data_IF_414019060788
#
_entry.id   IF_414019060788
#
_cell.length_a   1.000
_cell.length_b   1.000
_cell.length_c   1.000
_cell.angle_alpha   90.00
_cell.angle_beta   90.00
_cell.angle_gamma   90.00
#
_symmetry.space_group_name_H-M   'P 1'
#
loop_
_entity.id
_entity.type
_entity.pdbx_description
1 polymer ?
#
# COMPACT_ATOMS: atom_id res chain seq x y z
N UNK A 1 -3.26 -56.24 61.60
CA UNK A 1 -3.59 -54.80 61.12
C UNK A 1 -2.64 -54.24 60.51
N UNK A 2 -2.59 -54.82 59.19
CA UNK A 2 -1.57 -53.87 58.19
C UNK A 2 -1.97 -52.38 57.51
N UNK A 3 -1.35 -51.23 57.68
CA UNK A 3 -1.77 -49.91 57.54
C UNK A 3 -1.32 -50.05 56.24
N UNK A 4 -2.09 -49.76 55.41
CA UNK A 4 -1.19 -49.25 53.80
C UNK A 4 -1.14 -47.93 53.62
N UNK A 5 -0.19 -47.21 53.49
CA UNK A 5 0.05 -45.56 53.29
C UNK A 5 0.29 -45.38 51.74
N UNK A 6 -1.21 -44.91 51.56
CA UNK A 6 -1.44 -44.36 49.53
C UNK A 6 -0.09 -43.45 49.54
N UNK A 7 0.84 -42.96 48.83
CA UNK A 7 1.39 -41.56 48.16
C UNK A 7 0.39 -41.25 46.82
N UNK A 8 -0.63 -40.00 47.07
CA UNK A 8 -0.59 -39.84 45.90
C UNK A 8 -0.20 -38.35 45.33
N UNK A 9 0.42 -39.07 44.31
CA UNK A 9 1.15 -38.41 43.25
C UNK A 9 0.42 -37.10 42.58
N UNK A 10 0.54 -35.93 43.13
CA UNK A 10 0.05 -34.78 42.82
C UNK A 10 1.38 -34.63 41.30
N UNK A 11 0.53 -34.61 40.25
CA UNK A 11 1.31 -34.47 38.49
C UNK A 11 0.69 -32.60 38.61
N UNK A 12 2.15 -32.17 38.45
CA UNK A 12 1.78 -30.59 38.65
C UNK A 12 2.00 -30.52 36.79
N UNK A 13 1.08 -30.96 36.76
CA UNK A 13 0.88 -30.53 34.89
C UNK A 13 1.51 -28.88 34.41
N UNK A 14 2.67 -28.21 34.46
CA UNK A 14 3.02 -27.36 33.98
C UNK A 14 3.12 -27.13 32.30
N UNK A 15 1.83 -26.31 31.87
CA UNK A 15 1.73 -25.77 31.12
C UNK A 15 2.38 -24.98 30.05
N UNK A 16 3.60 -25.41 29.76
CA UNK A 16 4.20 -24.68 28.95
C UNK A 16 3.59 -23.95 27.83
N UNK A 17 3.35 -22.81 28.22
CA UNK A 17 2.64 -21.62 27.28
C UNK A 17 3.53 -21.51 25.87
N UNK A 18 3.29 -22.35 24.77
CA UNK A 18 4.45 -21.52 23.83
C UNK A 18 3.99 -20.18 23.60
N UNK A 19 4.39 -18.95 23.88
CA UNK A 19 4.36 -17.83 23.65
C UNK A 19 4.66 -17.70 21.91
N UNK A 20 4.03 -17.95 20.93
CA UNK A 20 4.09 -17.77 19.66
C UNK A 20 5.00 -16.16 19.40
N UNK A 21 5.72 -16.37 18.71
CA UNK A 21 6.25 -14.94 18.59
C UNK A 21 5.51 -14.36 17.44
N UNK A 22 5.32 -13.09 18.08
CA UNK A 22 4.23 -11.97 16.52
C UNK A 22 5.34 -12.14 15.55
N UNK A 23 4.67 -12.48 14.49
CA UNK A 23 5.36 -12.07 13.02
C UNK A 23 5.53 -10.62 12.90
N UNK A 24 6.70 -10.27 12.20
CA UNK A 24 7.35 -9.05 12.22
C UNK A 24 7.72 -8.84 10.47
N UNK A 25 7.70 -7.56 10.47
CA UNK A 25 8.06 -7.00 9.14
C UNK A 25 9.75 -7.22 8.75
N UNK A 26 9.70 -7.39 7.62
CA UNK A 26 11.49 -7.55 7.13
C UNK A 26 11.40 -5.84 6.52
N UNK A 27 13.11 -5.89 6.64
CA UNK A 27 13.70 -4.26 6.78
C UNK A 27 12.77 -3.77 5.39
N UNK A 28 12.83 -4.19 4.61
CA UNK A 28 11.82 -4.24 2.67
C UNK A 28 10.74 -3.38 2.87
N UNK A 29 9.66 -4.17 4.18
CA UNK A 29 8.69 -4.12 4.35
C UNK A 29 8.27 -2.60 5.12
N UNK A 30 8.90 -3.00 6.01
CA UNK A 30 8.87 -1.48 6.90
C UNK A 30 9.34 -0.38 5.94
N UNK A 31 10.17 -0.11 5.42
CA UNK A 31 10.72 0.99 4.36
C UNK A 31 9.43 1.27 3.49
N UNK A 32 8.90 0.42 2.90
CA UNK A 32 8.04 0.12 2.14
C UNK A 32 6.42 0.90 2.55
N UNK A 33 6.39 0.50 3.67
CA UNK A 33 4.93 1.02 4.86
C UNK A 33 5.34 2.15 4.50
N UNK A 34 6.38 2.74 5.34
CA UNK A 34 6.79 4.17 5.32
C UNK A 34 7.01 5.28 4.22
N UNK A 35 6.43 4.65 2.88
CA UNK A 35 6.16 5.36 1.58
C UNK A 35 4.94 6.04 1.87
N UNK A 36 3.80 5.08 2.24
CA UNK A 36 2.66 5.70 3.15
C UNK A 36 1.14 5.84 1.56
N UNK A 37 2.15 6.79 0.35
CA UNK A 37 1.39 6.95 -1.16
C UNK A 37 2.52 7.03 -2.10
N UNK A 38 2.12 5.93 -2.84
CA UNK A 38 2.76 5.34 -4.27
C UNK A 38 2.07 5.52 -5.20
N UNK A 39 2.19 5.71 -6.40
CA UNK A 39 1.60 5.69 -7.76
C UNK A 39 1.43 4.81 -9.05
N UNK A 40 0.78 4.36 -9.50
CA UNK A 40 0.57 3.68 -10.72
C UNK A 40 0.24 5.01 -11.91
N UNK A 41 1.00 4.58 -12.76
CA UNK A 41 1.08 4.87 -14.54
C UNK A 41 0.52 3.28 -15.36
N UNK A 42 -0.80 3.76 -15.34
CA UNK A 42 -1.40 3.09 -16.20
C UNK A 42 -1.21 3.59 -17.50
N UNK A 43 -0.74 2.93 -18.53
CA UNK A 43 -0.22 3.34 -19.62
C UNK A 43 0.10 1.80 -20.99
N UNK A 44 -0.58 2.54 -21.85
CA UNK A 44 -0.89 0.61 -22.99
C UNK A 44 -1.19 1.40 -23.93
N UNK A 45 -1.33 0.23 -25.18
CA UNK A 45 -2.37 0.41 -26.46
C UNK A 45 -3.95 0.61 -25.64
N UNK A 46 -3.79 0.59 -24.33
CA UNK A 46 -5.23 0.63 -24.31
C UNK A 46 -5.50 2.59 -24.00
N UNK A 47 -5.09 3.28 -23.51
CA UNK A 47 -4.39 4.36 -24.09
C UNK A 47 -4.97 4.66 -24.79
N UNK A 48 -4.84 4.51 -26.47
CA UNK A 48 -5.07 4.76 -27.31
C UNK A 48 -6.34 4.28 -28.42
N UNK A 49 -6.33 2.97 -27.88
CA UNK A 49 -7.89 2.25 -28.23
C UNK A 49 -8.84 2.61 -27.23
N UNK A 50 -8.91 3.47 -26.15
CA UNK A 50 -10.26 3.49 -25.43
C UNK A 50 -10.81 2.41 -24.85
N UNK A 51 -9.63 1.08 -24.56
CA UNK A 51 -9.95 0.26 -23.90
C UNK A 51 -9.40 0.22 -22.05
N UNK A 52 -10.42 -0.14 -21.27
CA UNK A 52 -9.39 -0.79 -20.03
C UNK A 52 -8.76 -2.15 -20.20
N UNK A 53 -9.42 -2.93 -21.15
CA UNK A 53 -9.05 -4.20 -21.20
C UNK A 53 -9.16 -4.09 -22.73
N UNK A 54 -7.65 -4.27 -23.71
CA UNK A 54 -7.49 -4.79 -24.84
C UNK A 54 -7.83 -6.22 -25.40
N UNK A 55 -7.90 -6.51 -26.19
CA UNK A 55 -8.40 -8.08 -26.68
C UNK A 55 -7.03 -8.85 -26.87
N UNK A 56 -5.82 -8.39 -27.42
CA UNK A 56 -4.69 -8.87 -27.19
C UNK A 56 -4.01 -8.56 -29.00
N UNK A 57 -5.14 -7.55 -29.86
CA UNK A 57 -5.14 -8.03 -31.35
C UNK A 57 -4.64 -6.70 -31.87
N UNK A 58 -4.14 -6.16 -31.02
CA UNK A 58 -4.11 -4.15 -31.25
C UNK A 58 -3.00 -4.16 -31.66
N UNK A 59 -3.27 -3.61 -33.24
CA UNK A 59 -1.45 -3.25 -34.23
C UNK A 59 -0.87 -2.58 -33.15
N UNK A 60 0.60 -2.68 -32.71
CA UNK A 60 1.66 -1.95 -32.44
C UNK A 60 1.47 -0.30 -32.72
N UNK A 61 0.96 -0.29 -33.88
CA UNK A 61 1.19 0.95 -34.33
C UNK A 61 0.38 2.07 -34.06
N UNK A 62 -0.76 1.48 -33.20
CA UNK A 62 -2.01 2.26 -32.77
C UNK A 62 -1.03 3.12 -31.61
N UNK A 63 0.15 2.69 -30.51
CA UNK A 63 0.87 3.50 -29.65
C UNK A 63 2.02 4.61 -30.35
N UNK A 64 1.15 5.91 -30.25
CA UNK A 64 1.80 7.15 -30.84
C UNK A 64 1.90 8.20 -29.84
N UNK A 65 2.31 8.07 -28.92
CA UNK A 65 2.13 9.30 -28.22
C UNK A 65 3.26 10.67 -28.62
N UNK A 66 2.27 11.52 -28.53
CA UNK A 66 3.05 13.04 -29.39
C UNK A 66 4.15 13.61 -28.48
N UNK A 67 3.66 13.46 -27.26
CA UNK A 67 4.79 14.32 -26.40
C UNK A 67 4.79 13.71 -25.07
N UNK A 68 5.02 12.35 -25.25
CA UNK A 68 5.24 11.82 -23.65
C UNK A 68 7.13 12.48 -22.98
N UNK A 69 6.18 12.47 -22.05
CA UNK A 69 7.54 13.36 -21.22
C UNK A 69 7.17 12.33 -19.70
N UNK A 70 8.17 11.41 -19.46
CA UNK A 70 7.93 10.48 -18.34
C UNK A 70 8.44 11.60 -16.88
N UNK A 71 9.53 12.70 -16.88
CA UNK A 71 9.94 13.50 -16.83
C UNK A 71 8.77 14.59 -15.62
N UNK A 72 8.12 15.04 -16.46
CA UNK A 72 7.01 15.53 -16.65
C UNK A 72 5.99 14.42 -15.09
N UNK A 73 5.72 13.71 -15.68
CA UNK A 73 4.94 12.28 -14.69
C UNK A 73 5.31 12.76 -13.27
N UNK A 74 7.02 12.15 -12.94
CA UNK A 74 7.55 11.77 -11.98
C UNK A 74 7.60 13.40 -10.91
N UNK A 75 8.19 14.32 -11.97
CA UNK A 75 8.34 15.29 -11.23
C UNK A 75 6.87 16.02 -10.32
N UNK A 76 5.91 15.81 -11.16
CA UNK A 76 4.40 16.20 -10.59
C UNK A 76 3.98 15.06 -9.73
N UNK A 77 4.52 13.90 -9.46
CA UNK A 77 4.09 12.96 -8.49
C UNK A 77 4.84 13.02 -7.15
N UNK A 78 6.53 13.53 -7.45
CA UNK A 78 7.46 14.26 -6.43
C UNK A 78 7.07 15.32 -5.50
N UNK A 79 6.26 16.00 -6.26
CA UNK A 79 5.60 17.35 -5.72
C UNK A 79 4.40 17.41 -5.21
N UNK A 80 3.81 16.11 -5.05
CA UNK A 80 2.65 15.87 -4.83
C UNK A 80 3.24 14.75 -3.50
N UNK A 81 4.28 14.57 -3.47
CA UNK A 81 4.91 14.09 -2.12
C UNK A 81 4.42 12.55 -1.91
N UNK A 82 4.08 11.67 -3.77
CA UNK A 82 4.76 10.24 -3.52
C UNK A 82 6.16 9.94 -3.47
N UNK A 83 6.08 8.89 -3.27
CA UNK A 83 7.48 7.79 -2.63
C UNK A 83 8.04 7.14 -3.79
N UNK A 84 7.40 6.51 -4.66
CA UNK A 84 7.17 5.36 -5.53
C UNK A 84 6.25 5.52 -6.51
N UNK A 85 6.69 5.48 -8.15
CA UNK A 85 6.16 5.08 -9.07
C UNK A 85 5.84 4.44 -10.24
N UNK A 86 5.20 3.15 -10.26
CA UNK A 86 4.99 2.09 -10.67
C UNK A 86 4.72 2.14 -12.06
N UNK A 87 5.14 1.37 -13.37
CA UNK A 87 4.37 1.81 -14.73
C UNK A 87 3.84 0.26 -15.26
N UNK A 88 2.74 -0.24 -15.71
CA UNK A 88 2.07 -1.16 -16.29
C UNK A 88 2.94 -1.16 -17.41
N UNK A 89 3.88 -1.76 -17.30
CA UNK A 89 4.77 -2.12 -18.27
C UNK A 89 4.55 -3.14 -19.37
N UNK A 90 3.82 -4.38 -19.21
CA UNK A 90 2.99 -4.98 -19.48
C UNK A 90 1.70 -5.00 -18.80
N UNK A 91 0.37 -4.77 -19.82
CA UNK A 91 -1.01 -5.08 -18.80
C UNK A 91 -1.40 -6.18 -19.46
N UNK A 92 -3.07 -6.55 -19.39
CA UNK A 92 -3.76 -7.72 -20.09
C UNK A 92 -3.56 -7.94 -21.66
N UNK A 93 -3.61 -6.82 -22.66
CA UNK A 93 -3.04 -6.66 -24.03
C UNK A 93 -2.04 -7.25 -24.02
N UNK A 94 -1.13 -7.65 -23.27
CA UNK A 94 0.12 -8.33 -23.98
C UNK A 94 1.02 -7.04 -24.39
N UNK A 95 0.85 -5.96 -24.58
CA UNK A 95 1.82 -5.10 -25.24
C UNK A 95 2.82 -4.24 -24.32
N UNK A 96 3.88 -4.64 -24.34
CA UNK A 96 5.36 -4.46 -24.24
C UNK A 96 5.99 -2.76 -24.33
N UNK A 97 5.69 -2.22 -23.44
CA UNK A 97 6.32 -0.54 -22.87
C UNK A 97 7.66 -0.23 -23.30
N UNK A 98 8.75 -1.40 -23.44
CA UNK A 98 10.21 -1.45 -23.62
C UNK A 98 10.15 -2.62 -25.22
N UNK A 99 11.26 -2.20 -25.51
CA UNK A 99 11.46 -3.35 -26.87
C UNK A 99 11.87 -4.34 -26.78
N UNK A 100 11.32 -5.38 -25.89
CA UNK A 100 11.66 -7.07 -25.74
C UNK A 100 11.80 -7.74 -26.71
N UNK A 101 13.23 -8.59 -26.53
CA UNK A 101 13.09 -9.90 -27.08
C UNK A 101 12.66 -10.67 -27.79
N UNK A 102 11.23 -10.63 -26.63
CA UNK A 102 10.78 -12.10 -26.59
C UNK A 102 9.55 -11.76 -27.30
N UNK A 103 9.26 -10.88 -27.40
CA UNK A 103 7.76 -10.65 -28.40
C UNK A 103 8.35 -9.38 -29.18
N UNK A 104 7.09 -9.53 -30.34
CA UNK A 104 6.71 -8.38 -31.44
C UNK A 104 5.95 -6.98 -31.00
N UNK A 105 4.76 -7.77 -30.61
CA UNK A 105 4.12 -7.06 -29.60
C UNK A 105 4.92 -5.75 -28.76
N UNK A 106 5.13 -4.85 -29.19
CA UNK A 106 5.78 -3.90 -28.18
C UNK A 106 6.24 -2.95 -28.82
N UNK A 107 6.65 -1.29 -28.12
CA UNK A 107 7.15 -0.13 -28.81
C UNK A 107 7.79 -0.21 -29.66
N UNK A 108 8.59 -1.44 -29.96
CA UNK A 108 9.63 -1.70 -31.32
C UNK A 108 9.14 -1.79 -32.40
N UNK A 109 7.54 -1.85 -32.37
CA UNK A 109 7.14 -2.07 -33.59
C UNK A 109 6.14 -0.70 -33.79
N UNK A 110 5.84 0.32 -33.03
CA UNK A 110 5.26 1.39 -33.00
C UNK A 110 5.91 2.92 -33.61
N UNK A 111 5.11 3.37 -34.77
CA UNK A 111 5.89 4.72 -35.11
C UNK A 111 6.44 5.30 -33.99
N UNK A 112 6.08 5.66 -32.77
CA UNK A 112 6.69 6.38 -31.56
C UNK A 112 8.16 6.04 -31.71
N UNK A 113 9.26 7.20 -31.46
CA UNK A 113 10.26 7.42 -31.89
C UNK A 113 11.06 6.47 -32.72
N UNK A 114 10.35 6.49 -34.04
CA UNK A 114 10.70 5.35 -35.00
C UNK A 114 11.05 4.19 -34.62
N UNK A 115 10.44 3.46 -33.97
CA UNK A 115 10.67 1.92 -32.76
C UNK A 115 11.82 1.59 -31.97
N UNK A 116 12.30 3.08 -31.63
CA UNK A 116 13.46 3.01 -30.43
C UNK A 116 13.18 3.77 -29.70
N UNK A 117 11.70 3.83 -28.70
CA UNK A 117 11.37 4.60 -27.76
C UNK A 117 11.55 3.25 -26.68
N UNK A 118 11.72 3.46 -25.51
CA UNK A 118 11.26 2.64 -24.32
C UNK A 118 11.13 3.30 -23.20
N UNK A 119 9.57 3.25 -22.45
CA UNK A 119 8.60 3.95 -21.91
C UNK A 119 9.10 3.66 -20.68
N UNK A 120 9.71 2.09 -20.29
CA UNK A 120 9.76 1.60 -18.82
C UNK A 120 11.36 2.61 -18.41
N UNK A 121 12.50 2.52 -19.44
CA UNK A 121 13.54 2.93 -19.59
C UNK A 121 13.50 4.80 -18.92
N UNK A 122 12.28 5.67 -19.71
CA UNK A 122 12.51 7.21 -19.39
C UNK A 122 11.76 7.25 -18.46
N UNK A 123 10.91 6.04 -17.37
CA UNK A 123 9.99 6.37 -16.48
C UNK A 123 11.32 6.22 -15.35
N UNK A 124 11.52 4.77 -15.20
CA UNK A 124 13.22 4.52 -14.56
C UNK A 124 14.16 5.77 -13.82
N UNK A 125 14.54 6.27 -15.51
CA UNK A 125 15.43 7.62 -15.40
C UNK A 125 14.99 8.72 -14.62
N UNK A 126 13.57 9.01 -15.17
CA UNK A 126 12.74 10.08 -14.46
C UNK A 126 12.71 9.53 -12.95
N UNK A 127 12.57 8.90 -12.56
CA UNK A 127 12.33 7.97 -10.89
C UNK A 127 13.92 8.84 -10.22
N UNK A 128 14.91 7.76 -10.96
CA UNK A 128 16.35 7.91 -10.61
C UNK A 128 17.02 9.85 -9.98
N UNK A 129 16.15 10.35 -11.15
CA UNK A 129 16.49 12.06 -11.19
C UNK A 129 16.21 12.39 -10.34
N UNK A 130 14.21 12.54 -10.11
CA UNK A 130 13.67 13.15 -9.09
C UNK A 130 13.41 12.60 -8.06
N UNK A 131 14.40 11.78 -7.66
CA UNK A 131 14.51 10.55 -6.02
C UNK A 131 13.12 9.90 -5.66
N UNK A 132 12.41 9.43 -6.33
CA UNK A 132 11.47 8.60 -6.37
C UNK A 132 12.09 7.20 -6.32
N UNK A 133 11.35 6.00 -5.51
CA UNK A 133 11.38 4.74 -5.87
C UNK A 133 10.78 4.43 -7.43
N UNK A 134 11.34 3.03 -7.79
CA UNK A 134 10.81 2.53 -9.23
C UNK A 134 9.93 1.21 -8.90
N UNK A 135 8.86 0.86 -9.79
CA UNK A 135 8.47 -0.24 -9.50
C UNK A 135 8.04 -0.04 -11.18
N UNK A 136 7.63 -2.04 -11.51
CA UNK A 136 7.01 -2.31 -12.41
C UNK A 136 5.99 -3.13 -12.36
N UNK A 137 4.77 -3.20 -12.63
CA UNK A 137 3.98 -4.13 -13.29
C UNK A 137 4.26 -4.95 -14.53
N UNK A 138 4.05 -6.30 -13.84
CA UNK A 138 3.93 -7.11 -15.27
C UNK A 138 2.81 -8.17 -15.17
N UNK A 139 1.63 -7.65 -15.48
CA UNK A 139 0.59 -9.12 -16.04
C UNK A 139 0.94 -10.34 -16.17
N UNK A 140 0.35 -11.29 -14.94
CA UNK A 140 0.42 -12.95 -15.36
C UNK A 140 -0.24 -13.11 -16.61
N UNK A 141 -1.58 -12.49 -16.58
CA UNK A 141 -2.43 -12.63 -17.78
C UNK A 141 -1.99 -11.62 -18.76
N UNK A 142 -2.51 -12.85 -19.85
CA UNK A 142 -1.38 -12.55 -21.22
C UNK A 142 -2.71 -12.74 -22.56
N UNK A 143 -3.21 -11.44 -22.95
CA UNK A 143 -4.03 -12.29 -24.49
C UNK A 143 -3.40 -12.24 -25.18
N UNK A 144 -2.34 -12.05 -26.00
CA UNK A 144 -1.57 -12.06 -27.13
C UNK A 144 -0.94 -13.12 -27.26
N UNK A 145 -0.02 -13.15 -26.34
CA UNK A 145 0.89 -14.59 -26.66
C UNK A 145 0.11 -15.82 -26.70
N UNK A 146 0.74 -16.34 -27.65
CA UNK A 146 -0.09 -17.90 -28.25
C UNK A 146 0.28 -19.06 -27.19
N UNK A 147 1.35 -18.75 -26.48
CA UNK A 147 1.86 -20.00 -25.12
C UNK A 147 1.22 -19.37 -24.32
N UNK A 148 0.08 -19.04 -23.91
CA UNK A 148 -0.52 -18.63 -22.84
C UNK A 148 -1.59 -19.68 -22.77
N UNK A 149 -1.98 -20.16 -21.70
CA UNK A 149 -2.72 -21.90 -21.61
C UNK A 149 -1.35 -23.10 -21.49
N UNK A 150 -0.44 -22.62 -21.73
CA UNK A 150 1.01 -23.91 -21.32
C UNK A 150 1.79 -23.72 -20.50
N UNK A 151 2.50 -24.69 -20.18
CA UNK A 151 3.73 -24.56 -19.12
C UNK A 151 4.66 -23.60 -19.85
N UNK A 152 4.82 -23.74 -21.32
CA UNK A 152 5.74 -22.75 -21.85
C UNK A 152 5.91 -20.98 -22.10
N UNK A 153 4.80 -20.62 -21.86
CA UNK A 153 4.11 -19.33 -20.69
C UNK A 153 4.87 -18.62 -19.80
N UNK A 154 5.22 -20.01 -18.90
CA UNK A 154 6.36 -19.80 -17.53
C UNK A 154 7.16 -18.85 -18.31
N UNK A 155 8.38 -19.98 -18.86
CA UNK A 155 9.35 -19.66 -19.77
C UNK A 155 9.00 -17.87 -20.12
N UNK A 156 8.53 -18.01 -20.79
CA UNK A 156 8.47 -16.82 -21.86
C UNK A 156 8.07 -15.61 -20.62
N UNK A 157 7.10 -15.39 -19.77
CA UNK A 157 6.48 -14.45 -18.79
C UNK A 157 8.22 -14.60 -17.67
N UNK A 158 9.09 -15.04 -17.46
CA UNK A 158 10.50 -15.06 -16.32
C UNK A 158 11.31 -14.36 -17.23
N UNK A 159 11.09 -14.63 -18.74
CA UNK A 159 12.11 -14.03 -19.76
C UNK A 159 11.95 -12.68 -20.21
N UNK A 160 10.93 -12.09 -20.31
CA UNK A 160 10.43 -11.07 -19.63
C UNK A 160 10.69 -10.22 -18.37
N UNK A 161 10.33 -10.95 -17.55
CA UNK A 161 10.30 -10.40 -16.09
C UNK A 161 11.86 -10.59 -16.02
N UNK A 162 13.04 -10.75 -16.39
CA UNK A 162 14.28 -10.97 -15.80
C UNK A 162 15.10 -9.29 -16.96
N UNK A 163 14.14 -8.92 -18.49
CA UNK A 163 14.18 -7.94 -19.14
C UNK A 163 14.40 -7.14 -18.18
N UNK A 164 13.16 -6.76 -17.46
CA UNK A 164 12.69 -5.37 -16.50
C UNK A 164 13.37 -5.66 -15.08
N UNK A 165 14.24 -6.65 -14.49
CA UNK A 165 14.68 -6.57 -13.82
C UNK A 165 16.31 -6.43 -13.25
N UNK A 166 16.91 -6.35 -15.07
CA UNK A 166 18.19 -6.27 -14.87
C UNK A 166 18.43 -5.14 -16.47
N UNK A 167 17.52 -4.66 -16.51
CA UNK A 167 18.07 -3.26 -17.55
C UNK A 167 17.69 -1.89 -17.45
N UNK A 168 17.10 -1.63 -15.80
CA UNK A 168 16.40 -0.59 -15.90
C UNK A 168 17.23 -0.01 -14.07
N UNK A 169 18.24 -0.70 -13.74
CA UNK A 169 18.69 -0.35 -12.40
C UNK A 169 17.50 -0.81 -10.93
N UNK A 170 17.90 -0.76 -10.10
CA UNK A 170 17.17 -0.70 -8.80
C UNK A 170 15.71 -0.86 -9.21
N UNK A 171 14.96 -1.93 -8.81
CA UNK A 171 13.69 -1.83 -9.08
C UNK A 171 12.54 -2.28 -7.41
N UNK A 172 12.12 -1.50 -7.03
CA UNK A 172 11.81 -1.49 -5.44
C UNK A 172 10.25 -1.90 -5.30
N UNK A 173 10.07 -2.20 -6.50
CA UNK A 173 8.33 -3.34 -5.90
C UNK A 173 7.92 -3.93 -7.68
N UNK A 174 7.32 -5.17 -7.28
CA UNK A 174 7.47 -5.96 -8.49
C UNK A 174 5.53 -5.89 -8.58
N UNK A 175 4.81 -6.06 -9.10
CA UNK A 175 3.60 -5.89 -9.10
C UNK A 175 2.82 -6.75 -9.67
N UNK A 176 2.49 -8.29 -9.25
CA UNK A 176 1.58 -9.29 -9.90
C UNK A 176 0.05 -9.17 -10.20
N UNK A 177 -0.55 -8.83 -11.07
CA UNK A 177 -2.05 -9.06 -10.78
C UNK A 177 -2.67 -10.15 -10.82
N UNK A 178 -3.42 -10.37 -9.70
CA UNK A 178 -4.33 -11.63 -9.64
C UNK A 178 -5.89 -11.48 -11.21
N UNK A 179 -5.89 -10.77 -11.62
CA UNK A 179 -7.29 -10.62 -12.51
C UNK A 179 -6.88 -11.62 -13.79
N UNK A 180 -8.23 -12.00 -14.02
CA UNK A 180 -8.00 -13.22 -15.10
C UNK A 180 -9.79 -13.11 -15.78
N UNK A 181 -10.03 -12.49 -16.60
CA UNK A 181 -11.57 -12.43 -18.09
C UNK A 181 -11.70 -14.13 -17.33
N UNK A 182 -13.42 -13.63 -17.80
CA UNK A 182 -14.21 -14.85 -17.50
C UNK A 182 -14.05 -16.02 -18.75
N UNK A 183 -13.44 -15.65 -20.03
CA UNK A 183 -13.10 -16.51 -20.95
C UNK A 183 -12.19 -16.39 -20.90
N UNK A 184 -10.97 -16.47 -20.34
CA UNK A 184 -9.21 -16.44 -20.73
C UNK A 184 -9.31 -17.97 -20.17
N UNK A 185 -8.07 -18.26 -21.11
CA UNK A 185 -7.49 -19.57 -20.97
C UNK A 185 -7.24 -20.00 -19.53
N UNK A 186 -7.29 -21.32 -19.29
CA UNK A 186 -6.57 -21.65 -17.94
C UNK A 186 -5.16 -21.92 -18.03
N UNK A 187 -4.67 -21.47 -16.98
CA UNK A 187 -3.28 -21.06 -17.25
C UNK A 187 -2.59 -21.73 -15.25
N UNK A 188 -1.67 -22.38 -15.52
CA UNK A 188 -0.98 -22.73 -14.21
C UNK A 188 0.04 -22.04 -14.14
N UNK A 189 -0.02 -21.02 -13.17
CA UNK A 189 1.40 -19.85 -12.97
C UNK A 189 2.36 -20.28 -12.38
N UNK A 190 3.85 -20.29 -12.82
CA UNK A 190 4.56 -20.85 -11.93
C UNK A 190 5.16 -19.16 -11.01
N UNK A 191 4.09 -19.07 -9.66
CA UNK A 191 4.52 -17.81 -9.40
C UNK A 191 5.57 -17.73 -8.16
N UNK A 192 5.97 -19.21 -7.57
CA UNK A 192 6.93 -19.59 -6.47
C UNK A 192 8.58 -19.11 -7.63
N UNK A 193 8.48 -19.75 -8.82
CA UNK A 193 9.68 -19.16 -9.28
C UNK A 193 9.81 -18.11 -10.08
N UNK A 194 8.25 -17.38 -10.21
CA UNK A 194 8.44 -15.91 -10.47
C UNK A 194 9.07 -15.26 -9.49
N UNK A 195 8.64 -15.44 -8.02
CA UNK A 195 9.29 -14.78 -6.76
C UNK A 195 10.43 -15.20 -6.66
N UNK A 196 11.17 -16.07 -6.93
CA UNK A 196 12.39 -16.61 -6.47
C UNK A 196 13.29 -15.45 -7.72
N UNK A 197 12.77 -15.66 -8.77
CA UNK A 197 13.52 -15.07 -9.80
C UNK A 197 13.62 -13.21 -9.16
N UNK A 198 12.82 -12.59 -9.06
CA UNK A 198 12.88 -11.48 -8.58
C UNK A 198 13.76 -11.41 -7.36
N UNK A 199 13.49 -12.07 -6.26
CA UNK A 199 14.29 -12.54 -5.10
C UNK A 199 15.65 -12.53 -5.32
N UNK A 200 16.29 -13.36 -6.50
CA UNK A 200 17.41 -13.40 -6.76
C UNK A 200 18.00 -12.09 -7.76
N UNK A 201 17.10 -11.14 -8.35
CA UNK A 201 17.67 -10.42 -9.07
C UNK A 201 17.62 -9.05 -8.16
N UNK A 202 16.65 -8.86 -7.44
CA UNK A 202 16.34 -7.50 -6.93
C UNK A 202 15.75 -7.63 -5.73
N UNK A 203 17.09 -8.44 -4.71
CA UNK A 203 16.55 -8.58 -3.59
C UNK A 203 16.25 -8.26 -2.29
N UNK A 204 16.11 -6.28 -2.23
CA UNK A 204 15.22 -5.69 -1.37
C UNK A 204 13.99 -5.03 -2.27
N UNK A 205 13.65 -5.40 -3.57
CA UNK A 205 12.16 -5.63 -3.55
C UNK A 205 11.16 -6.07 -2.89
N UNK A 206 9.90 -5.24 -2.78
CA UNK A 206 8.35 -6.08 -2.56
C UNK A 206 7.98 -6.78 -3.68
N UNK A 207 7.67 -7.83 -2.92
CA UNK A 207 6.77 -8.35 -4.60
C UNK A 207 5.06 -8.28 -4.07
N UNK A 208 4.29 -7.05 -4.50
CA UNK A 208 2.74 -7.67 -4.32
C UNK A 208 2.25 -8.77 -5.34
N UNK A 209 1.20 -9.38 -4.63
CA UNK A 209 -0.20 -9.99 -5.74
C UNK A 209 -1.16 -9.92 -4.11
N UNK A 210 -2.65 -10.56 -4.96
CA UNK A 210 -3.66 -10.93 -3.98
C UNK A 210 -2.63 -11.09 -2.14
N UNK A 211 -1.96 -12.10 -2.54
CA UNK A 211 -2.21 -13.06 -1.17
C UNK A 211 -0.09 -13.01 -0.92
N UNK A 212 0.49 -11.87 -1.51
CA UNK A 212 2.09 -11.71 -1.30
C UNK A 212 2.65 -11.85 -1.96
N UNK A 213 3.93 -12.35 -1.62
CA UNK A 213 5.10 -13.02 -0.83
C UNK A 213 5.05 -11.51 0.34
N UNK A 214 5.56 -10.53 -0.29
CA UNK A 214 5.95 -9.38 1.00
C UNK A 214 4.22 -8.37 0.92
N UNK A 215 3.77 -8.26 0.12
CA UNK A 215 2.30 -7.02 0.41
C UNK A 215 1.34 -7.78 -0.42
N UNK A 216 0.00 -7.77 0.07
CA UNK A 216 -0.99 -8.09 -0.11
C UNK A 216 -1.66 -7.09 -0.78
N UNK A 217 -3.11 -7.42 -1.63
CA UNK A 217 -4.48 -6.74 -2.05
C UNK A 217 -4.81 -6.41 -1.23
N UNK A 218 -5.63 -5.03 -0.40
CA UNK A 218 -6.74 -5.42 0.38
C UNK A 218 -8.23 -5.82 0.29
N UNK A 219 -7.93 -6.57 -1.11
CA UNK A 219 -9.64 -6.97 -1.37
C UNK A 219 -10.78 -5.92 -1.87
N UNK A 220 -10.20 -4.79 -2.19
CA UNK A 220 -11.15 -3.86 -2.97
C UNK A 220 -10.21 -2.88 -3.55
N UNK A 221 -10.86 -2.07 -4.94
CA UNK A 221 -10.34 -1.17 -5.51
C UNK A 221 -11.00 -0.13 -5.51
N UNK A 222 -11.84 0.35 -4.28
CA UNK A 222 -12.37 1.05 -4.11
C UNK A 222 -11.35 1.99 -2.71
N UNK A 223 -9.92 2.07 -2.39
CA UNK A 223 -9.47 2.50 -1.41
C UNK A 223 -9.66 2.70 -0.64
N UNK A 224 -10.05 1.41 0.20
CA UNK A 224 -10.48 1.59 1.79
C UNK A 224 -10.10 0.09 2.14
N UNK A 225 -9.04 0.23 2.90
CA UNK A 225 -8.81 -0.61 4.08
C UNK A 225 -9.70 -0.64 5.17
N UNK A 226 -10.17 -1.70 5.97
CA UNK A 226 -10.99 -2.33 6.58
C UNK A 226 -10.48 -1.47 8.01
N UNK A 227 -11.55 -0.85 8.80
CA UNK A 227 -11.33 -0.28 10.06
C UNK A 227 -10.31 -1.21 10.89
N UNK A 228 -10.72 -2.32 10.93
CA UNK A 228 -9.91 -3.00 11.89
C UNK A 228 -8.91 -3.84 10.68
N UNK A 229 -7.51 -3.44 10.77
CA UNK A 229 -6.49 -4.14 9.62
C UNK A 229 -5.50 -4.52 9.89
N UNK A 230 -5.36 -5.53 10.42
CA UNK A 230 -4.15 -6.63 10.68
C UNK A 230 -2.78 -6.62 9.50
N UNK A 231 -1.55 -6.56 9.68
CA UNK A 231 -0.40 -6.50 8.79
C UNK A 231 -0.13 -8.14 8.65
N UNK A 232 -0.82 -8.65 9.29
CA UNK A 232 -0.39 -10.66 9.16
C UNK A 232 -1.83 -10.75 8.85
N UNK A 233 -1.35 -11.92 7.79
CA UNK A 233 -2.75 -13.37 7.66
C UNK A 233 -1.67 -14.73 7.15
N UNK A 234 -2.49 -15.57 6.80
CA UNK A 234 -2.41 -16.73 6.88
C UNK A 234 -2.86 -17.36 5.27
N UNK A 235 -1.94 -17.50 4.83
CA UNK A 235 -1.92 -17.84 3.25
C UNK A 235 -2.24 -19.46 2.41
N UNK A 236 -2.35 -19.94 3.49
CA UNK A 236 -2.81 -21.83 2.75
C UNK A 236 -4.12 -21.61 2.57
N UNK A 237 -4.20 -22.35 1.31
CA UNK A 237 -5.33 -22.61 0.52
C UNK A 237 -5.61 -21.39 -0.55
N UNK A 238 -5.43 -20.39 -0.37
CA UNK A 238 -5.09 -19.06 -1.19
C UNK A 238 -3.91 -19.17 -2.47
N UNK A 239 -4.34 -18.24 -3.25
CA UNK A 239 -3.44 -17.95 -4.62
C UNK A 239 -3.66 -16.74 -5.04
N UNK A 240 -2.65 -15.92 -5.88
CA UNK A 240 -3.01 -14.75 -6.45
C UNK A 240 -4.41 -15.32 -7.34
N UNK A 241 -5.45 -14.18 -7.80
CA UNK A 241 -6.75 -14.83 -8.44
C UNK A 241 -7.83 -15.63 -7.59
N UNK A 242 -7.44 -15.82 -6.32
CA UNK A 242 -8.12 -17.13 -5.87
C UNK A 242 -7.91 -16.38 -4.12
N UNK A 243 -8.43 -15.69 -4.09
CA UNK A 243 -7.99 -15.01 -2.38
C UNK A 243 -9.97 -14.72 -1.36
N UNK A 244 -10.00 -15.16 -0.25
CA UNK A 244 -11.21 -14.35 0.36
C UNK A 244 -10.66 -12.67 0.04
N UNK A 245 -11.56 -12.20 -0.49
CA UNK A 245 -11.36 -10.38 -0.39
C UNK A 245 -11.39 -9.38 0.76
N UNK A 246 -12.77 -10.19 1.66
CA UNK A 246 -12.74 -10.25 3.38
C UNK A 246 -11.93 -9.93 3.64
N UNK A 247 -11.17 -11.24 3.95
CA UNK A 247 -10.15 -11.63 4.97
C UNK A 247 -9.12 -10.76 4.57
N UNK A 248 -8.76 -10.59 3.57
CA UNK A 248 -7.52 -9.47 3.00
C UNK A 248 -7.74 -8.21 3.28
N UNK A 249 -9.22 -7.58 3.60
CA UNK A 249 -9.26 -6.57 3.90
C UNK A 249 -9.29 -6.21 5.52
N UNK A 250 -9.49 -7.22 6.27
CA UNK A 250 -9.33 -7.27 7.81
C UNK A 250 -8.02 -7.83 7.87
N UNK A 251 -7.08 -8.67 7.26
CA UNK A 251 -6.06 -9.31 8.13
C UNK A 251 -6.36 -10.39 8.58
N UNK A 252 -5.35 -11.03 9.89
CA UNK A 252 -5.72 -11.90 10.91
C UNK A 252 -4.72 -11.64 12.03
N UNK A 253 -5.59 -11.47 13.43
CA UNK A 253 -4.33 -10.86 14.58
C UNK A 253 -3.54 -12.32 14.15
N UNK A 254 -3.92 -13.81 14.01
CA UNK A 254 -3.28 -15.32 14.52
C UNK A 254 -2.70 -15.53 13.06
N UNK A 255 -2.51 -14.59 11.91
CA UNK A 255 -1.53 -14.76 10.78
C UNK A 255 0.21 -14.97 11.08
N UNK A 256 0.05 -15.85 10.43
CA UNK A 256 1.49 -16.15 10.51
C UNK A 256 2.53 -16.00 9.75
N UNK A 257 1.90 -14.56 8.58
CA UNK A 257 2.56 -14.47 7.72
C UNK A 257 2.61 -12.64 8.68
N UNK A 258 3.53 -12.08 8.04
CA UNK A 258 3.27 -10.21 7.14
C UNK A 258 3.12 -9.66 6.54
N UNK A 259 2.18 -9.72 6.30
CA UNK A 259 2.07 -9.35 4.44
C UNK A 259 1.24 -7.79 4.54
N UNK A 260 1.55 -6.97 5.34
CA UNK A 260 0.82 -5.51 4.68
C UNK A 260 -0.04 -5.24 4.07
N UNK A 261 -1.10 -4.87 4.28
CA UNK A 261 -2.35 -4.32 3.38
C UNK A 261 -1.50 -3.32 2.16
N UNK A 262 -1.68 -3.30 0.85
CA UNK A 262 -1.53 -2.27 -0.38
C UNK A 262 -3.38 -2.14 -0.60
N UNK A 263 -3.62 -0.73 -0.96
CA UNK A 263 -4.92 -0.37 -1.03
C UNK A 263 -4.69 0.27 -2.50
N UNK A 264 -4.99 -0.26 -3.46
CA UNK A 264 -4.68 0.19 -4.97
C UNK A 264 -6.27 0.93 -5.11
N UNK A 265 -6.46 1.79 -5.98
CA UNK A 265 -7.62 2.84 -6.35
C UNK A 265 -6.88 3.87 -7.92
N UNK A 266 -7.82 4.07 -8.24
CA UNK A 266 -7.75 5.11 -9.70
C UNK A 266 -8.42 6.13 -9.28
N UNK A 267 -7.37 7.57 -9.50
CA UNK A 267 -8.25 8.87 -9.55
C UNK A 267 -9.15 9.04 -10.55
N UNK A 268 -9.36 8.36 -11.54
CA UNK A 268 -10.66 8.21 -12.29
C UNK A 268 -11.49 7.35 -11.96
N UNK A 269 -12.55 7.07 -13.24
CA UNK A 269 -12.98 6.02 -13.21
C UNK A 269 -13.19 4.80 -13.59
N UNK A 270 -12.16 4.73 -14.27
CA UNK A 270 -11.14 3.63 -15.03
C UNK A 270 -9.94 3.81 -14.54
N UNK A 271 -8.99 2.73 -14.82
CA UNK A 271 -7.48 2.32 -14.88
C UNK A 271 -6.42 3.15 -15.81
N UNK A 272 -6.81 3.38 -17.01
CA UNK A 272 -6.47 3.92 -18.16
C UNK A 272 -7.32 5.24 -17.98
N UNK A 273 -6.82 6.00 -19.03
CA UNK A 273 -7.44 7.50 -19.31
C UNK A 273 -8.31 7.40 -20.46
N UNK A 274 -9.32 7.94 -20.36
CA UNK A 274 -10.38 8.32 -20.92
C UNK A 274 -10.94 9.59 -20.69
N UNK A 275 -11.05 10.39 -22.15
CA UNK A 275 -11.51 11.98 -22.54
C UNK A 275 -13.09 11.98 -21.58
N UNK A 276 -13.84 11.22 -21.70
CA UNK A 276 -14.98 11.05 -21.23
C UNK A 276 -14.86 11.13 -19.83
N UNK A 277 -13.85 11.15 -19.11
CA UNK A 277 -14.41 11.15 -17.58
C UNK A 277 -13.27 12.39 -16.59
N UNK A 278 -12.95 13.39 -17.73
CA UNK A 278 -12.48 14.53 -17.17
C UNK A 278 -13.09 15.12 -16.04
N UNK A 279 -14.24 15.36 -16.24
CA UNK A 279 -15.05 15.63 -15.24
C UNK A 279 -15.51 15.07 -14.07
N UNK A 280 -15.01 13.69 -13.95
CA UNK A 280 -15.14 12.53 -12.67
C UNK A 280 -13.87 12.61 -12.40
N UNK A 281 -13.02 13.36 -12.33
CA UNK A 281 -11.69 12.84 -11.43
C UNK A 281 -11.76 13.38 -10.08
N UNK A 282 -11.13 12.54 -9.30
CA UNK A 282 -12.09 12.74 -7.59
C UNK A 282 -11.02 13.83 -7.38
N UNK A 283 -11.72 14.54 -6.47
CA UNK A 283 -11.26 15.73 -6.13
C UNK A 283 -10.35 15.86 -4.73
N UNK A 284 -9.48 16.71 -4.66
CA UNK A 284 -8.45 16.81 -3.40
C UNK A 284 -9.65 16.51 -2.35
N UNK A 285 -10.45 16.54 -1.77
CA UNK A 285 -11.01 15.93 -0.89
C UNK A 285 -11.40 14.53 -0.58
N UNK A 286 -11.98 14.01 -1.98
CA UNK A 286 -12.09 12.77 -1.76
C UNK A 286 -10.73 12.10 -1.97
N UNK A 287 -9.54 12.64 -2.48
CA UNK A 287 -8.23 11.71 -2.04
C UNK A 287 -8.02 11.64 -0.87
N UNK A 288 -8.16 12.68 0.13
CA UNK A 288 -7.76 13.11 1.37
C UNK A 288 -8.61 12.32 2.43
N UNK A 289 -9.88 11.54 1.61
CA UNK A 289 -11.00 10.52 2.52
C UNK A 289 -9.96 9.12 2.29
N UNK A 290 -9.46 9.01 1.18
CA UNK A 290 -8.79 7.82 0.92
C UNK A 290 -7.45 7.91 1.45
N UNK A 291 -6.71 8.83 1.69
CA UNK A 291 -5.47 8.84 2.38
C UNK A 291 -6.33 8.31 3.65
N UNK A 292 -7.38 8.87 4.46
CA UNK A 292 -7.70 8.46 5.97
C UNK A 292 -8.03 6.79 5.86
N UNK A 293 -8.64 6.25 4.72
CA UNK A 293 -9.16 5.40 5.02
C UNK A 293 -8.85 4.39 4.25
N UNK A 294 -6.95 4.36 3.99
CA UNK A 294 -6.00 3.13 3.60
C UNK A 294 -4.98 3.54 4.42
N UNK A 295 -4.08 4.77 4.69
CA UNK A 295 -2.91 5.05 5.25
C UNK A 295 -3.33 5.00 6.52
N UNK A 296 -4.34 5.69 6.97
CA UNK A 296 -5.40 6.14 8.29
C UNK A 296 -5.62 4.39 8.83
N UNK A 297 -5.70 3.50 8.50
CA UNK A 297 -6.11 2.27 8.32
C UNK A 297 -4.79 1.11 7.99
N UNK A 298 -3.79 1.36 8.49
CA UNK A 298 -2.20 0.72 8.51
C UNK A 298 -2.25 -0.06 7.38
N UNK A 299 -2.85 0.51 5.79
CA UNK A 299 -2.36 0.14 4.96
C UNK A 299 -1.52 1.16 3.74
N UNK A 300 -0.90 0.93 2.93
CA UNK A 300 -0.37 1.92 1.76
C UNK A 300 -1.31 2.30 0.73
N UNK A 301 -0.98 3.46 0.47
CA UNK A 301 -2.67 4.00 -0.54
C UNK A 301 -1.55 4.22 -2.18
N UNK A 302 -1.65 3.06 -2.98
CA UNK A 302 -1.18 3.32 -4.60
C UNK A 302 -2.75 3.62 -5.13
N UNK A 303 -2.15 4.89 -5.51
CA UNK A 303 -2.96 5.73 -6.19
C UNK A 303 -2.90 5.97 -7.69
N UNK A 304 -3.46 4.99 -8.48
CA UNK A 304 -3.24 5.32 -10.27
C UNK A 304 -3.80 6.61 -10.81
N UNK A 305 -2.83 6.97 -11.60
CA UNK A 305 -2.79 8.52 -12.36
C UNK A 305 -2.29 8.15 -13.81
N UNK A 306 -3.20 7.62 -14.36
CA UNK A 306 -2.77 7.63 -15.84
C UNK A 306 -2.66 8.41 -16.87
N UNK A 307 -1.82 8.38 -17.40
CA UNK A 307 -1.35 9.53 -18.72
C UNK A 307 -1.87 9.31 -19.66
N UNK A 308 -2.04 10.70 -20.54
CA UNK A 308 -3.26 10.86 -21.49
C UNK A 308 -2.88 10.44 -22.87
N UNK A 309 -3.31 10.27 -23.84
CA UNK A 309 -2.46 9.77 -25.37
C UNK A 309 -1.62 10.72 -25.80
N UNK A 310 -1.63 11.61 -25.21
CA UNK A 310 -0.22 12.66 -25.34
C UNK A 310 1.20 12.57 -25.17
N UNK A 311 0.67 11.37 -23.87
CA UNK A 311 2.16 11.39 -23.05
C UNK A 311 2.05 11.89 -21.63
N UNK A 312 1.14 12.89 -20.76
CA UNK A 312 1.28 13.55 -20.30
C UNK A 312 0.18 13.33 -19.42
N UNK A 313 0.27 13.35 -18.10
CA UNK A 313 -0.48 13.61 -16.57
C UNK A 313 -1.42 14.64 -17.02
N UNK A 314 -2.58 14.85 -17.00
CA UNK A 314 -3.33 15.65 -17.39
C UNK A 314 -3.40 16.91 -16.31
N UNK A 315 -3.42 17.95 -16.57
CA UNK A 315 -3.53 18.97 -15.26
C UNK A 315 -3.93 19.27 -14.50
N UNK A 316 -5.45 18.23 -14.08
CA UNK A 316 -6.84 18.01 -13.71
C UNK A 316 -6.14 17.45 -12.44
N UNK A 317 -5.84 16.13 -13.42
CA UNK A 317 -5.12 14.96 -12.45
C UNK A 317 -4.20 15.70 -11.30
N UNK A 318 -2.61 16.66 -12.00
CA UNK A 318 -1.93 17.41 -11.36
C UNK A 318 -2.39 17.95 -10.54
N UNK A 319 -3.54 18.73 -10.89
CA UNK A 319 -3.86 19.87 -9.99
C UNK A 319 -4.73 19.13 -8.71
N UNK A 320 -5.40 18.34 -8.55
CA UNK A 320 -6.22 17.47 -7.71
C UNK A 320 -5.00 16.51 -6.52
N UNK A 321 -3.99 16.23 -7.17
CA UNK A 321 -3.02 15.38 -6.35
C UNK A 321 -2.06 16.66 -5.49
N UNK A 322 -2.26 17.47 -6.39
CA UNK A 322 -0.86 18.94 -5.38
C UNK A 322 -2.31 19.47 -4.70
N UNK A 323 -3.81 19.22 -4.84
CA UNK A 323 -4.05 19.77 -3.75
C UNK A 323 -4.26 18.77 -2.41
N UNK A 324 -4.63 17.80 -2.73
CA UNK A 324 -4.73 16.58 -1.86
C UNK A 324 -3.03 16.80 -0.98
N UNK A 325 -1.99 17.02 -1.67
CA UNK A 325 -0.97 17.09 -0.51
C UNK A 325 -1.27 18.46 0.18
N UNK A 326 -1.30 19.68 -0.58
CA UNK A 326 -1.10 20.70 0.43
C UNK A 326 -1.98 20.47 1.45
N UNK A 327 -3.28 20.11 1.40
CA UNK A 327 -4.55 19.61 2.51
C UNK A 327 -4.01 18.86 3.98
N UNK A 328 -2.39 17.92 3.32
CA UNK A 328 -2.50 16.45 4.72
C UNK A 328 -1.60 17.54 4.62
N UNK A 329 -0.80 18.53 3.87
CA UNK A 329 0.55 19.01 5.07
C UNK A 329 0.05 20.02 5.88
N UNK A 330 -0.98 21.03 5.08
CA UNK A 330 -1.63 21.93 6.34
C UNK A 330 -2.37 21.03 7.82
N UNK A 331 -3.05 19.99 7.61
CA UNK A 331 -3.54 19.34 8.43
C UNK A 331 -2.58 19.06 9.67
N UNK A 332 -1.62 18.36 8.75
CA UNK A 332 -0.31 17.54 9.87
C UNK A 332 0.84 18.13 10.11
N UNK A 333 0.78 19.79 9.77
CA UNK A 333 1.81 20.21 9.93
C UNK A 333 2.60 20.75 11.40
N UNK A 334 1.55 21.41 12.06
CA UNK A 334 1.84 21.12 13.67
C UNK A 334 1.16 20.34 14.58
N UNK A 335 2.03 19.03 15.08
CA UNK A 335 1.42 18.57 16.55
C UNK A 335 1.35 19.13 17.43
N UNK A 336 0.23 19.52 18.01
CA UNK A 336 0.01 19.86 19.62
C UNK A 336 0.10 19.56 20.74
N UNK A 337 0.75 18.16 20.30
CA UNK A 337 1.35 17.37 21.66
C UNK A 337 2.71 17.83 21.79
N UNK A 338 3.10 18.92 22.21
CA UNK A 338 4.68 19.47 22.39
C UNK A 338 5.20 19.46 23.39
N UNK A 339 4.78 18.21 24.31
CA UNK A 339 5.24 18.18 25.67
C UNK A 339 6.51 17.38 26.03
N UNK A 340 7.76 17.94 26.84
CA UNK A 340 8.69 17.05 27.09
C UNK A 340 8.70 16.05 27.55
N UNK A 341 7.39 15.61 27.97
CA UNK A 341 7.63 14.34 28.78
C UNK A 341 7.11 13.24 28.20
N UNK A 342 6.62 13.24 26.74
CA UNK A 342 6.31 12.38 25.69
C UNK A 342 7.27 12.86 24.76
N UNK A 343 8.68 13.47 24.68
CA UNK A 343 9.26 13.31 23.75
C UNK A 343 9.34 12.74 22.45
N UNK A 344 9.72 11.42 23.40
CA UNK A 344 9.68 9.88 22.50
C UNK A 344 9.03 9.58 21.57
N UNK A 345 7.31 10.02 21.83
CA UNK A 345 6.31 9.64 21.08
C UNK A 345 6.07 11.25 20.30
N UNK A 346 6.34 11.74 20.14
CA UNK A 346 6.28 13.24 19.27
C UNK A 346 7.69 13.69 18.09
N UNK A 347 8.60 12.71 18.15
CA UNK A 347 10.35 13.20 17.50
C UNK A 347 10.27 12.81 16.41
N UNK A 348 9.21 12.23 15.67
CA UNK A 348 8.96 11.85 14.29
C UNK A 348 9.72 10.40 14.31
N UNK A 349 10.50 10.18 14.78
CA UNK A 349 11.39 8.33 15.08
C UNK A 349 10.74 7.06 15.65
N UNK A 350 9.93 6.60 14.39
CA UNK A 350 9.69 5.55 14.60
C UNK A 350 10.57 3.90 15.38
N UNK A 351 11.70 4.31 15.66
CA UNK A 351 12.69 3.32 16.25
C UNK A 351 12.46 4.00 18.04
N UNK A 352 12.02 5.18 18.32
CA UNK A 352 11.72 5.08 19.54
C UNK A 352 10.31 5.07 19.84
N UNK A 353 9.79 4.67 21.17
CA UNK A 353 8.58 4.22 21.43
C UNK A 353 8.56 4.04 23.41
N UNK A 354 7.23 4.32 23.45
CA UNK A 354 7.04 3.93 25.02
C UNK A 354 5.75 2.89 25.19
N UNK A 355 6.72 1.88 26.17
CA UNK A 355 5.69 0.59 26.40
C UNK A 355 4.63 0.98 27.33
N UNK A 356 3.51 0.91 26.74
CA UNK A 356 1.94 0.96 27.70
C UNK A 356 2.01 -0.07 28.32
N UNK A 357 0.58 0.06 29.45
CA UNK A 357 0.34 -1.24 29.90
C UNK A 357 -1.50 -1.22 29.79
N UNK A 358 -1.82 -2.29 29.08
CA UNK A 358 -3.27 -2.98 29.20
C UNK A 358 -4.07 -1.87 30.43
N UNK A 359 -5.39 -1.45 29.80
CA UNK A 359 -6.10 -0.67 30.99
C UNK A 359 -5.10 0.26 32.19
N UNK A 360 -4.34 0.31 31.53
CA UNK A 360 -3.49 2.24 32.63
C UNK A 360 -3.44 3.11 31.47
N UNK A 361 -4.31 4.08 31.56
CA UNK A 361 -4.27 5.68 30.41
C UNK A 361 -3.18 6.09 30.91
N UNK A 362 -2.80 6.25 29.07
CA UNK A 362 -1.90 7.25 29.32
C UNK A 362 -2.46 8.98 28.79
N UNK A 363 -2.12 9.98 29.82
CA UNK A 363 -2.77 11.13 29.81
C UNK A 363 -1.74 12.25 29.23
N UNK A 364 -2.58 12.45 28.44
CA UNK A 364 -1.91 13.96 27.28
C UNK A 364 -2.58 15.21 27.96
N UNK A 365 -1.79 16.37 28.76
CA UNK A 365 -2.11 17.82 29.17
C UNK A 365 -1.18 18.57 28.31
N UNK A 366 -1.98 19.45 27.68
CA UNK A 366 -2.14 20.46 26.51
C UNK A 366 -1.43 21.81 26.86
N UNK A 367 -1.35 21.92 28.44
CA UNK A 367 -1.19 23.03 29.47
C UNK A 367 -2.29 24.49 29.25
N UNK A 368 -2.67 24.13 28.03
CA UNK A 368 -3.77 25.20 27.71
C UNK A 368 -4.71 24.65 26.71
N UNK A 369 -6.45 24.71 26.85
CA UNK A 369 -7.29 24.19 25.77
C UNK A 369 -6.66 24.65 24.45
N UNK A 370 -6.65 23.59 23.63
CA UNK A 370 -6.62 24.09 22.08
C UNK A 370 -7.76 22.84 21.46
N UNK A 371 -7.69 23.67 20.24
CA UNK A 371 -8.68 22.77 19.24
C UNK A 371 -8.09 21.73 17.93
N UNK A 372 -8.67 20.03 18.48
CA UNK A 372 -8.57 19.39 17.61
C UNK A 372 -9.70 18.71 16.92
N UNK A 373 -9.64 17.87 15.92
CA UNK A 373 -10.16 17.22 15.36
C UNK A 373 -9.66 16.27 14.52
N UNK A 374 -8.36 15.69 15.07
CA UNK A 374 -7.77 14.92 14.31
C UNK A 374 -6.82 14.42 15.17
N UNK A 375 -6.56 12.81 15.61
CA UNK A 375 -5.68 12.26 16.21
C UNK A 375 -4.66 11.18 15.24
N UNK A 376 -3.73 10.74 15.47
CA UNK A 376 -2.50 9.88 14.73
C UNK A 376 -1.91 8.80 15.38
N UNK A 377 -1.88 8.04 15.95
CA UNK A 377 -0.93 6.95 16.34
C UNK A 377 0.01 5.93 15.35
N UNK A 378 0.73 5.77 15.74
CA UNK A 378 2.01 4.70 15.10
C UNK A 378 2.36 3.75 16.02
N UNK A 379 2.09 1.90 15.77
CA UNK A 379 2.81 1.28 16.97
C UNK A 379 4.03 1.19 16.47
N UNK A 380 5.15 0.72 17.05
CA UNK A 380 6.59 0.17 16.61
C UNK A 380 6.28 -1.15 16.41
N UNK A 381 5.79 -1.41 14.98
CA UNK A 381 5.65 -2.01 14.22
C UNK A 381 6.99 -3.03 13.87
N UNK A 382 8.15 -2.75 14.18
CA UNK A 382 9.18 -3.86 14.07
C UNK A 382 9.29 -4.68 15.08
N UNK A 383 8.33 -4.45 16.21
CA UNK A 383 8.30 -5.70 17.19
C UNK A 383 6.94 -6.40 16.65
N UNK A 384 6.32 -6.07 15.51
CA UNK A 384 4.77 -6.90 15.39
C UNK A 384 3.49 -5.71 15.84
N UNK A 385 2.77 -6.03 14.99
CA UNK A 385 1.56 -5.55 15.48
C UNK A 385 1.07 -6.01 16.36
N UNK A 386 0.41 -5.23 17.69
CA UNK A 386 0.48 -5.53 18.72
C UNK A 386 -1.39 -5.23 19.41
N UNK A 387 -1.86 -3.64 19.27
CA UNK A 387 -3.01 -2.94 19.59
C UNK A 387 -4.33 -3.54 18.93
N UNK A 388 -4.72 -3.72 19.55
CA UNK A 388 -6.49 -4.76 18.92
C UNK A 388 -7.67 -3.80 19.34
N UNK A 389 -7.52 -2.99 20.56
CA UNK A 389 -8.46 -2.08 20.86
C UNK A 389 -7.86 -0.91 21.74
N UNK A 390 -8.63 -0.03 21.60
CA UNK A 390 -8.07 1.23 22.41
C UNK A 390 -9.56 2.52 22.40
N UNK A 391 -9.08 3.11 23.39
CA UNK A 391 -10.63 4.18 24.09
C UNK A 391 -9.64 5.59 23.73
N UNK A 392 -10.15 6.98 23.21
CA UNK A 392 -9.65 8.20 23.90
C UNK A 392 -11.06 8.70 24.48
N UNK A 393 -10.90 9.48 25.46
CA UNK A 393 -10.92 9.96 26.18
C UNK A 393 -10.72 11.53 26.13
N UNK A 394 -11.51 12.65 26.71
CA UNK A 394 -11.51 13.51 26.88
C UNK A 394 -11.71 14.72 28.30
N UNK A 395 -11.09 15.61 28.62
CA UNK A 395 -11.21 16.35 29.93
C UNK A 395 -11.94 17.66 29.36
N UNK A 396 -12.95 17.28 29.86
CA UNK A 396 -14.04 19.09 29.73
C UNK A 396 -14.12 19.45 30.44
N UNK A 397 -12.92 19.64 31.46
CA UNK A 397 -12.77 20.75 32.81
C UNK A 397 -14.15 19.87 34.38
N UNK A 398 -14.85 19.08 33.97
CA UNK A 398 -15.43 18.04 34.83
C UNK A 398 -15.37 16.90 35.17
N UNK A 399 -15.57 15.87 34.01
CA UNK A 399 -15.41 14.96 33.78
C UNK A 399 -14.85 14.63 32.52
N UNK A 400 -14.54 13.11 32.47
CA UNK A 400 -13.89 12.55 31.43
C UNK A 400 -14.81 12.00 30.55
N UNK A 401 -14.77 12.60 29.15
CA UNK A 401 -16.16 12.25 28.10
C UNK A 401 -15.31 11.60 27.23
N UNK A 402 -15.67 10.36 26.54
CA UNK A 402 -15.71 9.54 25.22
C UNK A 402 -15.50 10.43 24.17
N UNK A 403 -14.07 10.30 23.17
CA UNK A 403 -14.00 10.56 22.20
C UNK A 403 -14.26 9.40 20.92
N UNK A 404 -14.03 8.93 21.04
CA UNK A 404 -13.65 7.19 20.48
C UNK A 404 -13.31 6.01 20.90
N UNK A 405 -13.61 5.14 20.02
CA UNK A 405 -13.29 4.08 20.40
C UNK A 405 -12.86 3.14 18.82
N UNK A 406 -11.71 2.82 18.63
CA UNK A 406 -10.98 2.21 17.71
C UNK A 406 -10.58 0.70 17.89
N UNK A 407 -10.15 -0.12 17.12
CA UNK A 407 -9.66 -1.23 17.06
C UNK A 407 -8.09 -0.73 15.87
N UNK A 408 -6.96 -1.70 16.46
CA UNK A 408 -5.67 -1.97 15.22
C UNK A 408 -5.31 -0.38 15.41
N UNK A 409 -3.72 -0.46 15.10
CA UNK A 409 -3.26 0.74 15.05
C UNK A 409 -2.38 0.41 14.21
N UNK A 410 -1.52 -0.27 14.14
CA UNK A 410 -0.71 -0.85 13.57
C UNK A 410 0.79 0.53 12.90
N UNK A 411 1.29 0.61 11.51
CA UNK A 411 1.92 1.21 10.94
C UNK A 411 1.36 2.77 11.14
N UNK A 412 0.16 2.99 10.95
CA UNK A 412 -0.53 4.46 11.03
C UNK A 412 -2.40 4.24 11.30
N UNK A 413 -3.00 4.78 12.01
CA UNK A 413 -3.85 4.99 12.64
C UNK A 413 -4.31 6.36 12.42
N UNK A 414 -5.14 7.26 11.63
CA UNK A 414 -6.02 8.62 11.52
C UNK A 414 -7.25 8.26 12.29
N UNK A 415 -7.98 9.15 13.11
CA UNK A 415 -9.01 9.33 13.59
C UNK A 415 -9.30 10.70 13.26
N UNK A 416 -11.03 10.69 12.95
CA UNK A 416 -11.48 11.90 12.52
C UNK A 416 -12.91 12.33 13.49
N UNK A 417 -13.08 13.16 14.35
CA UNK A 417 -14.37 13.57 14.99
C UNK A 417 -14.26 15.24 14.68
N UNK A 418 -15.67 15.47 15.31
CA UNK A 418 -16.43 16.90 15.59
C UNK A 418 -14.98 17.72 16.50
N UNK A 419 -14.99 18.98 16.00
CA UNK A 419 -14.05 19.86 16.75
C UNK A 419 -14.12 19.73 17.87
N UNK A 420 -12.95 19.81 18.61
CA UNK A 420 -13.40 19.61 20.21
C UNK A 420 -12.04 20.58 21.11
N UNK A 421 -12.79 21.70 21.91
CA UNK A 421 -11.97 22.29 22.59
C UNK A 421 -11.55 21.34 23.55
N UNK A 422 -10.14 21.23 24.18
CA UNK A 422 -9.47 20.24 25.07
C UNK A 422 -8.39 20.60 25.46
N UNK A 423 -8.70 20.47 27.13
CA UNK A 423 -7.10 21.23 27.62
C UNK A 423 -6.02 19.31 28.29
N UNK A 424 -6.94 18.25 28.07
CA UNK A 424 -6.39 16.84 28.76
C UNK A 424 -7.06 16.14 27.44
N UNK A 425 -6.56 14.66 27.34
CA UNK A 425 -6.85 13.72 26.35
C UNK A 425 -6.19 12.46 27.17
N UNK A 426 -6.99 11.52 27.46
CA UNK A 426 -6.76 9.49 27.69
C UNK A 426 -6.58 9.18 26.72
N UNK A 427 -5.39 7.98 26.68
CA UNK A 427 -5.58 7.02 25.47
C UNK A 427 -5.24 6.03 26.56
N UNK A 428 -6.10 5.07 26.86
CA UNK A 428 -6.13 3.66 26.93
C UNK A 428 -6.26 2.55 26.13
N UNK A 429 -5.61 1.78 26.20
CA UNK A 429 -5.39 0.57 25.32
C UNK A 429 -6.06 -0.51 26.21
N UNK A 430 -7.22 -0.97 25.89
CA UNK A 430 -7.77 -1.87 26.37
C UNK A 430 -7.58 -2.95 26.10
N UNK A 431 -7.45 -3.81 24.84
CA UNK A 431 -6.90 -5.15 24.43
C UNK A 431 -5.56 -5.17 23.42
N UNK A 432 -4.50 -6.00 23.82
CA UNK A 432 -3.54 -6.13 22.83
C UNK A 432 -2.90 -7.41 23.37
N UNK A 433 -2.34 -7.79 22.06
CA UNK A 433 -1.50 -9.46 22.27
C UNK A 433 -0.24 -9.41 22.58
N UNK A 434 0.52 -8.37 22.95
CA UNK A 434 1.64 -8.17 23.63
C UNK A 434 1.50 -6.72 24.52
N UNK A 435 2.80 -6.52 25.20
CA UNK A 435 2.95 -4.95 25.47
C UNK A 435 2.91 -3.93 24.81
N UNK A 436 2.02 -2.87 24.57
CA UNK A 436 1.76 -2.06 23.61
C UNK A 436 2.67 -1.14 23.43
N UNK A 437 3.41 -1.52 22.23
CA UNK A 437 4.39 0.09 21.89
C UNK A 437 4.06 0.97 20.85
N UNK A 438 3.97 2.08 21.57
CA UNK A 438 3.33 3.16 20.88
C UNK A 438 4.69 4.26 20.34
N UNK A 439 5.03 4.44 19.14
CA UNK A 439 5.77 5.25 18.44
C UNK A 439 5.66 6.31 17.99
N UNK A 440 4.53 6.71 18.15
CA UNK A 440 4.01 8.35 17.40
C UNK A 440 2.55 8.65 18.05
N UNK A 441 2.79 9.52 18.60
CA UNK A 441 1.30 10.19 18.48
C UNK A 441 1.23 11.77 18.40
N UNK A 442 -0.14 11.95 17.55
CA UNK A 442 -0.28 13.26 17.10
C UNK A 442 -1.64 13.45 17.64
N UNK A 443 -2.34 15.44 17.64
CA UNK A 443 -3.41 15.91 17.68
C UNK A 443 -3.04 17.04 16.95
N UNK A 444 -4.04 17.24 15.93
CA UNK A 444 -4.28 18.26 15.15
C UNK A 444 -5.56 18.67 14.66
N UNK A 445 -5.68 20.28 14.68
CA UNK A 445 -6.82 20.43 13.47
C UNK A 445 -6.77 20.46 12.37
N UNK A 446 -7.75 19.88 11.59
CA UNK A 446 -8.03 20.38 9.79
C UNK A 446 -7.51 21.32 9.72
N UNK A 447 -7.09 21.01 7.86
CA UNK A 447 -6.63 22.33 7.27
C UNK A 447 -8.99 22.87 6.80
N UNK A 448 -9.06 24.23 6.78
CA UNK A 448 -9.97 24.82 6.30
C UNK A 448 -10.35 24.34 4.38
N UNK A 449 -9.36 23.60 4.51
CA UNK A 449 -9.92 23.33 2.74
C UNK A 449 -10.14 21.82 2.88
N UNK A 450 -10.24 20.81 4.34
CA UNK A 450 -10.96 19.67 4.06
C UNK A 450 -11.91 19.51 4.58
#
# INVERSE_FOLDING_TARGET
>A
MKKYIIYAFVFLFTSAGFTQTLPKPSERQLLWQQMETTAFLHFTVNTFTDKEWGDGTEDPKVFNPTHLDARQWIKALKNAGFKMAIITAKHHDGFCLWPSKYTEHSVKNSPWKNGKGDVVKEVADACREYGLKFGVYLSPWDRHDSSYGTSSYNTYYKNLLTELLTNYGEVSEVWFDGAKGENAKDMEYDFEGYWKLVRQLQPKAVMFSDVGPDVRWVGNESGNAGQTCWSTINTEGMAPGKADAKYLNTGDPNGKYWIPPETDVSIRPGWFYHMSENDKVKSPKELVNLYYESVGHNSLLLLNIPPNREGLLSDKDIANVTGFRNILDETFKNNLATNKAQSSLTDKNLSTFLSLKVNQPLIIDFKKPVEIDRVMLQENISAGQRIEKALLEYWDGKEWNKLCEFTTVGYKRLLRFNMQTIQKIKLTILESRETPQLSEIGFFKASAKE
#
